data_IF_467369327280
#
_entry.id   IF_467369327280
#
_cell.length_a   1.000
_cell.length_b   1.000
_cell.length_c   1.000
_cell.angle_alpha   90.00
_cell.angle_beta   90.00
_cell.angle_gamma   90.00
#
_symmetry.space_group_name_H-M   'P 1'
#
loop_
_entity.id
_entity.type
_entity.pdbx_description
1 polymer ?
#
# COMPACT_ATOMS: atom_id res chain seq x y z
N UNK A 1 5.73 -0.74 -0.10
CA UNK A 1 6.80 0.40 0.28
C UNK A 1 6.06 2.21 0.41
N UNK A 2 6.14 2.76 1.26
CA UNK A 2 5.15 4.00 1.74
C UNK A 2 6.13 4.74 1.95
N UNK A 3 6.35 6.07 1.08
CA UNK A 3 7.34 7.26 1.11
C UNK A 3 6.46 8.24 2.11
N UNK A 4 7.25 8.97 3.10
CA UNK A 4 6.72 10.00 3.84
C UNK A 4 7.59 11.09 3.30
N UNK A 5 6.95 12.12 2.91
CA UNK A 5 7.80 13.50 2.69
C UNK A 5 6.88 14.49 3.64
N UNK A 6 7.59 15.18 4.46
CA UNK A 6 7.24 15.83 5.40
C UNK A 6 7.63 17.02 5.25
N UNK A 7 6.61 18.38 4.73
CA UNK A 7 7.53 19.42 4.05
C UNK A 7 8.09 20.74 5.56
N UNK A 8 8.51 20.67 5.87
CA UNK A 8 9.09 21.84 7.00
C UNK A 8 8.36 23.74 6.50
N UNK A 9 7.97 23.31 5.09
CA UNK A 9 7.48 25.05 5.10
C UNK A 9 5.65 25.37 5.39
N UNK A 10 5.77 26.31 6.24
CA UNK A 10 4.73 26.76 6.41
C UNK A 10 3.74 27.60 5.01
N UNK A 11 2.44 26.72 4.87
CA UNK A 11 1.71 27.45 4.31
C UNK A 11 1.37 25.92 2.96
N UNK A 12 0.31 25.89 2.98
CA UNK A 12 -0.26 24.84 2.39
C UNK A 12 0.00 23.94 1.31
N UNK A 13 0.64 22.71 1.62
CA UNK A 13 0.43 21.55 1.16
C UNK A 13 -0.38 20.26 1.33
N UNK A 14 -0.90 19.78 -0.27
CA UNK A 14 -1.93 18.66 -0.09
C UNK A 14 -0.56 16.70 0.40
N UNK A 15 -0.98 16.24 1.18
CA UNK A 15 -0.37 14.90 1.19
C UNK A 15 -0.48 14.39 -0.16
N UNK A 16 0.94 14.16 -0.27
CA UNK A 16 0.75 12.95 -1.93
C UNK A 16 1.10 11.79 -1.68
N UNK A 17 -0.08 10.74 -1.75
CA UNK A 17 0.38 9.46 -2.06
C UNK A 17 0.43 8.70 -3.30
N UNK A 18 1.34 8.45 -4.48
CA UNK A 18 2.13 7.85 -5.26
C UNK A 18 2.49 6.29 -4.38
N UNK A 19 0.98 5.63 -5.01
CA UNK A 19 1.62 4.01 -5.14
C UNK A 19 2.52 3.84 -6.46
N UNK A 20 3.76 3.55 -6.11
CA UNK A 20 4.65 2.80 -7.18
C UNK A 20 3.93 1.66 -7.42
N UNK A 21 3.94 1.46 -9.00
CA UNK A 21 3.39 0.00 -9.96
C UNK A 21 4.59 -1.01 -9.15
N UNK A 22 3.65 -1.85 -8.86
CA UNK A 22 4.80 -3.52 -8.44
C UNK A 22 5.32 -3.66 -9.74
N UNK A 23 6.53 -4.38 -9.93
CA UNK A 23 7.57 -4.75 -11.04
C UNK A 23 6.92 -6.00 -11.57
N UNK A 24 7.00 -6.35 -12.63
CA UNK A 24 6.63 -7.87 -13.00
C UNK A 24 7.74 -8.37 -12.76
N UNK A 25 7.54 -9.88 -12.23
CA UNK A 25 8.11 -10.58 -12.22
C UNK A 25 7.94 -11.48 -13.73
N UNK A 26 8.86 -11.04 -14.19
CA UNK A 26 9.82 -11.98 -15.36
C UNK A 26 10.94 -12.49 -15.35
N UNK A 27 11.05 -14.17 -15.41
CA UNK A 27 12.22 -15.04 -15.44
C UNK A 27 13.07 -14.67 -14.52
N UNK A 28 13.50 -15.58 -13.68
CA UNK A 28 14.49 -15.63 -12.37
C UNK A 28 15.74 -14.79 -12.50
N UNK A 29 16.57 -14.77 -13.18
CA UNK A 29 18.14 -14.71 -13.03
C UNK A 29 18.31 -13.39 -13.70
N UNK A 30 17.99 -12.68 -15.11
CA UNK A 30 18.43 -11.33 -15.48
C UNK A 30 16.89 -10.59 -15.31
N UNK A 31 15.62 -11.24 -14.66
CA UNK A 31 15.32 -9.98 -14.04
C UNK A 31 15.17 -9.24 -12.90
N UNK A 32 15.36 -9.92 -12.16
CA UNK A 32 16.00 -9.12 -10.88
C UNK A 32 16.69 -7.94 -10.79
N UNK A 33 18.21 -7.94 -11.75
CA UNK A 33 18.77 -6.46 -11.61
C UNK A 33 17.69 -5.74 -12.67
N UNK A 34 16.82 -5.98 -13.62
CA UNK A 34 16.19 -5.02 -13.80
C UNK A 34 14.84 -4.85 -13.55
N UNK A 35 14.41 -5.30 -12.17
CA UNK A 35 13.18 -5.02 -11.66
C UNK A 35 13.51 -4.04 -10.82
N UNK A 36 14.86 -4.31 -9.84
CA UNK A 36 15.35 -3.28 -8.88
C UNK A 36 15.55 -1.87 -9.31
N UNK A 37 16.19 -1.93 -10.87
CA UNK A 37 16.22 -0.58 -10.84
C UNK A 37 14.81 -0.08 -11.64
N UNK A 38 14.08 -0.77 -12.25
CA UNK A 38 13.18 -0.05 -13.04
C UNK A 38 12.19 0.23 -11.61
N UNK A 39 12.18 -0.19 -10.47
CA UNK A 39 11.32 0.29 -9.12
C UNK A 39 11.74 2.16 -8.84
N UNK A 40 13.37 1.71 -8.59
CA UNK A 40 14.07 3.06 -8.37
C UNK A 40 13.15 4.42 -9.36
N UNK A 41 13.66 4.26 -10.26
CA UNK A 41 13.67 4.81 -11.61
C UNK A 41 11.73 5.41 -11.19
N UNK A 42 10.76 4.84 -11.42
CA UNK A 42 9.66 4.82 -11.31
C UNK A 42 9.35 6.02 -9.97
N UNK A 43 9.91 5.55 -8.92
CA UNK A 43 10.16 6.19 -7.59
C UNK A 43 10.94 8.00 -7.95
N UNK A 44 11.98 8.25 -8.89
CA UNK A 44 12.13 9.09 -9.16
C UNK A 44 11.51 9.83 -10.29
N UNK A 45 10.66 9.59 -11.23
CA UNK A 45 9.97 10.01 -11.97
C UNK A 45 8.68 10.41 -11.77
N UNK A 46 7.94 9.51 -10.51
CA UNK A 46 6.55 9.86 -9.80
C UNK A 46 7.11 10.86 -8.54
N UNK A 47 8.20 11.29 -8.01
CA UNK A 47 8.48 12.30 -7.42
C UNK A 47 9.23 13.75 -8.36
N UNK A 48 9.28 13.35 -9.32
CA UNK A 48 9.79 14.60 -10.35
C UNK A 48 8.68 15.19 -10.85
N UNK A 49 7.03 14.24 -11.04
CA UNK A 49 5.78 14.35 -11.11
C UNK A 49 5.77 15.54 -10.10
N UNK A 50 5.96 15.28 -9.18
CA UNK A 50 5.69 16.44 -7.72
C UNK A 50 6.28 17.34 -7.88
N UNK A 51 7.60 17.71 -8.42
CA UNK A 51 8.19 18.51 -8.79
C UNK A 51 9.50 18.22 -7.12
N UNK A 52 9.50 16.87 -6.63
CA UNK A 52 10.40 16.51 -5.78
C UNK A 52 11.33 15.94 -6.55
N UNK A 53 12.53 15.26 -5.60
CA UNK A 53 13.47 14.43 -5.69
C UNK A 53 13.44 13.79 -4.45
N UNK A 54 14.45 12.49 -4.90
CA UNK A 54 14.73 11.43 -3.58
C UNK A 54 15.39 12.36 -2.23
N UNK A 55 16.40 13.16 -2.57
CA UNK A 55 16.21 14.23 -1.52
C UNK A 55 15.33 14.93 -0.62
N UNK A 56 14.21 14.79 -0.98
CA UNK A 56 13.42 15.13 -0.45
C UNK A 56 12.64 13.88 0.28
N UNK A 57 12.96 13.60 0.29
CA UNK A 57 12.38 12.02 1.29
C UNK A 57 12.68 12.26 2.52
N UNK A 58 11.72 12.34 3.93
CA UNK A 58 12.06 12.36 4.74
C UNK A 58 11.84 11.00 5.74
N UNK A 59 11.00 9.85 5.03
CA UNK A 59 11.43 8.26 5.64
C UNK A 59 10.82 7.59 4.67
N UNK A 60 11.23 6.36 4.38
CA UNK A 60 10.83 5.42 3.67
C UNK A 60 10.35 4.02 4.57
N UNK A 61 9.27 3.46 4.54
CA UNK A 61 8.77 2.10 5.26
C UNK A 61 8.18 1.18 4.65
N UNK A 62 8.63 0.16 4.95
CA UNK A 62 8.69 -1.43 4.25
C UNK A 62 7.36 -2.27 5.06
N UNK A 63 6.30 -2.75 4.11
CA UNK A 63 5.58 -3.63 4.62
C UNK A 63 5.55 -4.66 4.97
N UNK A 64 6.57 -5.61 4.10
CA UNK A 64 7.23 -6.35 3.95
C UNK A 64 8.58 -6.85 3.03
N UNK A 65 8.93 -7.96 3.35
CA UNK A 65 10.47 -8.65 2.55
C UNK A 65 10.13 -8.80 0.95
N UNK A 66 9.11 -9.16 0.64
CA UNK A 66 8.62 -9.41 -1.17
C UNK A 66 8.92 -8.77 -1.91
N UNK A 67 9.83 -9.18 -2.42
CA UNK A 67 10.54 -8.90 -4.54
C UNK A 67 10.17 -7.03 -4.70
N UNK A 68 8.79 -7.19 -4.51
CA UNK A 68 8.28 -6.12 -5.59
C UNK A 68 8.02 -5.27 -4.99
N UNK A 69 8.19 -5.31 -3.46
CA UNK A 69 8.22 -4.64 -2.82
C UNK A 69 9.77 -3.83 -1.76
N UNK A 70 10.74 -4.79 -2.16
CA UNK A 70 12.15 -3.85 -1.18
C UNK A 70 13.33 -3.98 -2.74
N UNK A 71 12.72 -4.90 -4.24
CA UNK A 71 13.43 -4.68 -5.06
C UNK A 71 14.59 -3.42 -5.66
N UNK A 72 13.71 -2.40 -4.91
CA UNK A 72 14.36 -1.27 -5.51
C UNK A 72 15.45 -0.19 -4.21
N UNK A 73 15.19 -1.11 -3.07
CA UNK A 73 15.42 -0.37 -2.27
C UNK A 73 17.21 -0.10 -1.55
N UNK A 74 18.22 -1.36 -2.62
CA UNK A 74 19.37 -1.04 -2.20
C UNK A 74 19.55 0.08 -3.36
N UNK A 75 18.74 0.58 -4.47
CA UNK A 75 19.40 1.22 -5.10
C UNK A 75 18.90 2.66 -4.54
N UNK A 76 17.60 2.44 -4.09
CA UNK A 76 17.05 4.24 -3.21
C UNK A 76 17.93 4.55 -2.08
N UNK A 77 18.20 3.76 -1.26
CA UNK A 77 19.27 3.96 0.02
C UNK A 77 20.61 4.54 -0.45
N UNK A 78 20.92 4.47 -1.49
CA UNK A 78 22.67 4.61 -2.02
C UNK A 78 22.46 6.30 -2.44
N UNK A 79 21.19 6.54 -3.00
CA UNK A 79 20.65 7.74 -3.89
C UNK A 79 19.62 8.94 -2.65
N UNK A 80 19.32 8.30 -1.75
CA UNK A 80 18.51 9.00 -0.61
C UNK A 80 18.67 8.94 0.62
N UNK A 81 19.16 9.84 1.32
CA UNK A 81 19.79 9.79 3.05
C UNK A 81 18.25 9.69 3.79
N UNK A 82 17.33 9.13 3.13
CA UNK A 82 16.12 9.04 4.09
C UNK A 82 16.09 7.45 4.80
N UNK A 83 16.06 7.25 6.34
CA UNK A 83 16.48 6.61 6.71
C UNK A 83 15.02 5.41 6.29
N UNK A 84 15.06 3.97 6.52
CA UNK A 84 14.60 3.10 5.52
C UNK A 84 13.83 2.21 7.14
N UNK A 85 12.33 2.11 7.31
CA UNK A 85 11.91 1.49 8.37
C UNK A 85 11.39 0.46 8.35
N UNK A 86 11.68 -0.98 8.88
CA UNK A 86 10.78 -2.01 8.54
C UNK A 86 10.69 -2.80 10.03
N UNK A 87 10.16 -3.79 10.34
CA UNK A 87 10.00 -4.37 11.00
C UNK A 87 11.04 -4.98 11.31
N UNK A 88 11.04 -5.43 12.47
CA UNK A 88 12.49 -6.63 13.32
C UNK A 88 12.66 -7.53 12.64
N UNK A 89 11.79 -8.54 12.46
CA UNK A 89 11.74 -9.64 11.25
C UNK A 89 12.17 -9.56 10.35
N UNK A 90 11.91 -8.58 9.41
CA UNK A 90 12.44 -7.70 8.05
C UNK A 90 13.94 -7.36 8.17
N UNK A 91 14.07 -6.74 9.09
CA UNK A 91 15.41 -5.87 9.15
C UNK A 91 17.19 -7.06 8.80
N UNK A 92 17.03 -8.12 9.24
CA UNK A 92 17.87 -9.03 9.20
C UNK A 92 18.26 -9.35 8.08
N UNK A 93 17.19 -9.52 6.98
CA UNK A 93 16.71 -9.63 5.00
C UNK A 93 17.06 -8.62 4.78
N UNK A 94 17.04 -7.75 4.69
CA UNK A 94 17.53 -6.39 3.75
C UNK A 94 19.02 -6.27 4.16
N UNK A 95 19.47 -6.07 3.03
CA UNK A 95 21.19 -5.55 2.93
C UNK A 95 21.65 -4.32 2.71
N UNK A 96 20.61 -3.49 3.17
CA UNK A 96 20.72 -1.69 3.14
C UNK A 96 20.73 -1.41 4.88
N UNK A 97 21.23 -0.51 5.13
CA UNK A 97 20.87 0.30 6.57
C UNK A 97 19.38 0.33 7.34
N UNK A 98 18.73 -0.53 7.87
CA UNK A 98 17.59 -0.07 8.38
C UNK A 98 17.38 0.38 9.40
N UNK A 99 16.51 1.13 10.05
CA UNK A 99 16.40 1.38 11.03
C UNK A 99 14.39 0.19 11.77
N UNK A 100 14.89 -0.89 12.59
CA UNK A 100 13.97 -2.14 12.94
C UNK A 100 13.03 -1.24 14.05
N UNK A 101 11.78 -1.62 13.45
CA UNK A 101 10.52 -1.31 14.38
C UNK A 101 9.93 -2.89 15.01
N UNK A 102 8.90 -2.39 16.14
CA UNK A 102 8.13 -3.81 16.62
C UNK A 102 6.25 -3.39 15.64
N UNK A 103 5.84 -4.57 14.68
CA UNK A 103 4.25 -4.28 14.18
C UNK A 103 3.25 -3.31 16.41
N UNK A 104 3.05 -2.44 15.83
CA UNK A 104 2.14 -1.90 16.93
C UNK A 104 2.80 -1.21 17.15
N UNK A 105 4.18 -0.16 17.06
CA UNK A 105 4.93 0.77 17.44
C UNK A 105 4.51 1.97 16.54
N UNK A 106 4.20 3.18 17.33
CA UNK A 106 4.05 4.08 16.74
C UNK A 106 5.41 5.49 16.76
N UNK A 107 5.50 5.60 15.01
CA UNK A 107 7.19 6.52 14.82
C UNK A 107 6.31 7.66 14.99
N UNK A 108 7.17 8.90 15.56
CA UNK A 108 6.48 10.44 15.27
C UNK A 108 7.67 11.28 14.60
N UNK A 109 7.30 12.07 13.90
CA UNK A 109 7.90 12.35 12.88
C UNK A 109 7.55 14.47 12.94
N UNK A 110 8.47 15.28 12.22
CA UNK A 110 8.02 16.67 11.97
C UNK A 110 6.79 16.73 11.81
N UNK A 111 5.81 16.69 11.97
CA UNK A 111 4.31 17.26 11.59
C UNK A 111 3.24 15.66 11.34
N UNK A 112 3.99 14.95 11.68
CA UNK A 112 3.10 13.83 11.66
C UNK A 112 3.55 12.09 12.52
N UNK A 113 2.41 11.04 12.50
CA UNK A 113 3.21 10.18 13.39
C UNK A 113 2.34 9.36 12.62
N UNK A 114 3.01 7.98 12.31
CA UNK A 114 2.90 6.70 11.75
C UNK A 114 2.92 5.34 12.65
N UNK A 115 1.57 4.92 12.84
CA UNK A 115 1.59 3.74 13.32
C UNK A 115 1.25 2.65 12.58
N UNK A 116 2.00 1.45 12.44
CA UNK A 116 2.07 0.27 11.90
C UNK A 116 0.84 -0.93 12.87
N UNK A 117 0.51 -1.81 12.06
CA UNK A 117 -0.32 -2.95 12.65
C UNK A 117 -0.11 -3.88 11.80
N UNK A 118 -0.71 -5.64 12.25
CA UNK A 118 0.18 -6.29 11.51
C UNK A 118 -0.95 -6.92 10.88
N UNK A 119 -0.53 -7.73 9.59
CA UNK A 119 -1.47 -8.22 8.49
C UNK A 119 -1.56 -9.58 8.28
N UNK A 120 -2.05 -10.54 7.36
CA UNK A 120 -2.11 -11.61 7.29
C UNK A 120 -1.88 -11.68 6.28
N UNK A 121 -0.26 -11.84 6.01
CA UNK A 121 0.28 -12.40 4.75
C UNK A 121 1.68 -13.30 4.91
N UNK A 122 1.69 -14.02 3.69
CA UNK A 122 3.03 -15.02 3.64
C UNK A 122 4.28 -14.38 3.14
N UNK A 123 4.40 -13.40 4.74
CA UNK A 123 5.74 -12.87 5.03
C UNK A 123 6.31 -12.96 5.80
N UNK A 124 7.08 -12.57 6.53
CA UNK A 124 7.93 -12.84 7.70
C UNK A 124 7.32 -12.00 9.22
N UNK A 125 7.10 -10.53 9.01
CA UNK A 125 6.48 -9.71 9.83
C UNK A 125 5.97 -8.59 9.07
N UNK A 126 4.82 -8.89 8.35
CA UNK A 126 4.38 -8.12 7.39
C UNK A 126 3.26 -7.11 8.31
N UNK A 127 3.16 -5.78 7.63
CA UNK A 127 2.46 -4.65 8.25
C UNK A 127 1.51 -3.89 7.13
N UNK A 128 0.72 -3.31 7.70
CA UNK A 128 0.22 -2.09 7.38
C UNK A 128 0.19 -1.11 7.84
N UNK A 129 -0.07 0.12 7.69
CA UNK A 129 0.21 1.59 8.39
C UNK A 129 -0.73 2.63 8.30
N UNK A 130 -0.65 3.12 9.14
CA UNK A 130 -1.25 4.38 9.58
C UNK A 130 -1.09 5.84 9.39
N UNK A 131 -1.03 6.89 9.07
CA UNK A 131 -0.15 7.86 9.00
C UNK A 131 -1.44 9.09 9.52
N UNK A 132 -1.01 10.14 10.54
CA UNK A 132 -1.98 10.69 11.30
C UNK A 132 -1.31 12.42 11.12
N UNK A 133 -1.96 13.13 10.44
CA UNK A 133 -1.16 14.54 10.63
C UNK A 133 -2.19 15.65 10.66
N UNK A 134 -1.80 17.11 10.68
CA UNK A 134 -2.50 17.61 11.23
C UNK A 134 -3.49 18.11 10.48
N UNK A 135 -3.74 17.94 9.14
CA UNK A 135 -4.72 18.08 7.84
C UNK A 135 -5.62 16.95 7.37
N UNK A 136 -5.41 15.52 8.17
CA UNK A 136 -5.93 14.62 7.79
C UNK A 136 -4.87 13.51 8.29
N UNK A 137 -5.76 12.14 7.67
CA UNK A 137 -5.02 11.17 8.23
C UNK A 137 -5.57 9.99 6.75
N UNK A 138 -4.08 9.31 7.03
CA UNK A 138 -4.13 8.08 5.66
C UNK A 138 -3.92 6.55 6.47
N UNK A 139 -4.67 5.44 5.88
CA UNK A 139 -4.92 4.02 6.06
C UNK A 139 -4.45 3.17 4.85
N UNK A 140 -3.17 2.37 4.64
CA UNK A 140 -2.90 1.72 3.96
C UNK A 140 -2.94 0.26 4.25
N UNK A 141 -3.23 -0.43 3.42
CA UNK A 141 -4.10 -1.85 3.79
C UNK A 141 -3.39 -2.95 2.29
N UNK A 142 -2.62 -3.09 2.01
CA UNK A 142 -2.29 -4.45 0.91
C UNK A 142 -1.12 -5.53 1.52
N UNK A 143 -1.53 -6.19 0.94
CA UNK A 143 -0.72 -7.48 1.18
C UNK A 143 -1.50 -8.39 2.60
N UNK A 144 -2.83 -8.48 2.49
CA UNK A 144 -3.41 -9.61 3.53
C UNK A 144 -4.49 -10.51 3.40
N UNK A 145 -4.38 -12.03 3.41
CA UNK A 145 -6.09 -12.29 3.36
C UNK A 145 -6.98 -12.35 3.80
N UNK A 146 -7.25 -11.45 4.89
CA UNK A 146 -8.32 -10.92 5.46
C UNK A 146 -7.55 -9.43 6.55
N UNK A 147 -9.07 -9.10 6.94
CA UNK A 147 -8.68 -7.64 7.54
C UNK A 147 -8.96 -8.50 9.26
N UNK A 148 -7.55 -8.01 9.61
CA UNK A 148 -7.52 -8.20 11.11
C UNK A 148 -7.92 -7.59 12.00
N UNK A 149 -8.20 -7.85 13.11
CA UNK A 149 -8.54 -7.40 14.69
C UNK A 149 -7.98 -5.82 14.56
N UNK A 150 -6.22 -5.67 14.23
CA UNK A 150 -5.16 -4.75 14.63
C UNK A 150 -5.77 -3.75 13.58
N UNK A 151 -5.91 -4.37 11.90
CA UNK A 151 -6.21 -3.32 10.88
C UNK A 151 -7.12 -3.02 11.10
N UNK A 152 -8.31 -3.42 11.58
CA UNK A 152 -9.88 -3.00 11.70
C UNK A 152 -9.61 -1.59 12.50
N UNK A 153 -8.92 -1.70 13.90
CA UNK A 153 -8.94 -1.09 15.12
C UNK A 153 -7.89 0.32 14.44
N UNK A 154 -7.19 -0.12 13.90
CA UNK A 154 -5.44 0.82 13.61
C UNK A 154 -6.56 1.72 12.11
N UNK A 155 -6.99 1.79 11.53
CA UNK A 155 -7.93 2.19 10.35
C UNK A 155 -9.29 2.89 10.75
N UNK A 156 -9.80 2.49 11.60
CA UNK A 156 -11.35 3.50 12.13
C UNK A 156 -11.07 4.50 12.15
N UNK A 157 -11.66 5.08 11.01
CA UNK A 157 -12.08 6.53 11.45
C UNK A 157 -10.53 7.51 10.05
N UNK A 158 -9.90 6.49 9.72
CA UNK A 158 -9.16 7.41 8.92
C UNK A 158 -9.95 8.27 7.69
N UNK A 159 -9.46 9.40 7.02
CA UNK A 159 -9.83 10.37 6.23
C UNK A 159 -9.83 9.68 4.46
N UNK A 160 -8.59 8.93 4.25
CA UNK A 160 -8.63 8.78 3.30
C UNK A 160 -8.01 7.03 3.57
N UNK A 161 -8.29 6.03 2.96
CA UNK A 161 -7.98 4.69 2.86
C UNK A 161 -7.54 4.30 1.48
N UNK A 162 -6.04 3.89 1.46
CA UNK A 162 -5.56 2.80 0.55
C UNK A 162 -5.69 1.09 0.87
N UNK A 163 -6.87 0.79 -0.10
CA UNK A 163 -7.32 -0.75 0.48
C UNK A 163 -6.51 -1.28 -0.92
N UNK A 164 -6.48 -3.01 -0.87
CA UNK A 164 -6.28 -3.85 -1.58
C UNK A 164 -7.67 -4.21 -1.85
N UNK A 165 -7.45 -4.77 -3.22
CA UNK A 165 -8.53 -5.14 -3.74
C UNK A 165 -8.11 -6.15 -5.45
N UNK A 166 -7.77 -7.20 -4.60
CA UNK A 166 -6.48 -7.98 -5.62
C UNK A 166 -7.26 -9.23 -6.49
N UNK A 167 -8.11 -9.77 -6.06
CA UNK A 167 -8.97 -10.48 -7.28
C UNK A 167 -10.51 -10.71 -7.06
N UNK A 168 -10.72 -10.85 -8.45
CA UNK A 168 -12.44 -11.44 -8.33
C UNK A 168 -12.07 -12.63 -8.16
N UNK A 169 -13.00 -13.47 -7.34
CA UNK A 169 -12.89 -14.77 -6.79
C UNK A 169 -13.42 -15.37 -7.76
N UNK A 170 -14.16 -14.99 -9.22
CA UNK A 170 -15.14 -15.96 -9.87
C UNK A 170 -13.40 -15.77 -11.03
N UNK A 171 -13.51 -15.06 -11.24
CA UNK A 171 -12.42 -14.93 -12.30
C UNK A 171 -10.88 -15.75 -11.83
N UNK A 172 -10.69 -15.68 -10.22
CA UNK A 172 -9.46 -16.25 -10.26
C UNK A 172 -9.25 -17.75 -10.21
N UNK A 173 -10.93 -18.51 -10.18
CA UNK A 173 -11.67 -19.59 -9.68
C UNK A 173 -11.11 -20.41 -10.83
N UNK A 174 -11.90 -19.70 -12.03
CA UNK A 174 -11.78 -19.88 -13.25
C UNK A 174 -10.82 -19.55 -14.73
N UNK A 175 -9.85 -18.92 -13.94
CA UNK A 175 -8.94 -18.05 -14.75
C UNK A 175 -7.44 -19.64 -14.71
N UNK A 176 -6.57 -18.96 -15.35
CA UNK A 176 -5.34 -19.69 -15.79
C UNK A 176 -4.33 -20.23 -15.01
N UNK A 177 -4.26 -19.93 -13.19
CA UNK A 177 -3.51 -20.38 -12.28
C UNK A 177 -3.34 -21.96 -11.98
N UNK A 178 -2.70 -22.22 -11.71
CA UNK A 178 -2.14 -23.57 -11.21
C UNK A 178 -3.15 -23.68 -9.75
N UNK A 179 -3.75 -24.56 -9.54
CA UNK A 179 -4.69 -25.31 -8.34
C UNK A 179 -3.73 -24.40 -6.95
N UNK A 180 -2.39 -24.70 -6.99
CA UNK A 180 -1.85 -24.45 -5.46
C UNK A 180 -1.66 -23.01 -5.14
N UNK A 181 -1.63 -21.94 -6.57
CA UNK A 181 -1.55 -20.56 -6.70
C UNK A 181 -2.89 -19.82 -5.99
N UNK A 182 -3.74 -20.41 -6.95
CA UNK A 182 -5.08 -20.53 -6.56
C UNK A 182 -5.81 -20.47 -5.07
N UNK A 183 -5.08 -21.90 -4.28
CA UNK A 183 -4.92 -21.46 -2.84
C UNK A 183 -4.17 -20.99 -2.01
N UNK A 184 -3.02 -20.33 -2.36
CA UNK A 184 -2.33 -19.48 -2.04
C UNK A 184 -3.13 -18.13 -1.99
N UNK A 185 -3.57 -17.61 -3.46
CA UNK A 185 -4.06 -16.20 -2.91
C UNK A 185 -5.61 -15.93 -1.80
N UNK A 186 -6.28 -17.20 -2.59
CA UNK A 186 -7.63 -17.67 -1.67
C UNK A 186 -7.00 -17.66 -0.24
N UNK A 187 -6.27 -18.29 0.43
CA UNK A 187 -6.13 -18.18 2.11
C UNK A 187 -5.49 -17.54 2.79
N UNK A 188 -5.89 -17.25 4.14
CA UNK A 188 -5.49 -16.44 5.08
C UNK A 188 -4.62 -15.69 4.68
N UNK A 189 -3.72 -16.15 4.28
CA UNK A 189 -2.07 -15.71 4.24
C UNK A 189 -2.24 -14.99 3.35
N UNK A 190 -2.95 -14.97 2.05
CA UNK A 190 -3.02 -14.32 0.57
C UNK A 190 -3.14 -13.23 0.15
N UNK A 191 -4.30 -12.71 -0.53
CA UNK A 191 -4.78 -11.36 -0.63
C UNK A 191 -6.46 -10.99 -0.98
N UNK A 192 -6.51 -9.79 -0.35
CA UNK A 192 -7.81 -9.58 -0.02
C UNK A 192 -8.63 -9.75 -1.59
N UNK A 193 -9.70 -10.55 -1.04
CA UNK A 193 -10.97 -10.02 -2.78
C UNK A 193 -11.15 -9.26 -2.59
N UNK A 194 -12.02 -8.95 -3.91
CA UNK A 194 -13.09 -7.81 -4.21
C UNK A 194 -13.99 -7.62 -3.42
N UNK A 195 -14.27 -8.85 -2.84
CA UNK A 195 -16.03 -8.74 -2.21
C UNK A 195 -15.10 -8.78 -0.54
N UNK A 196 -14.15 -8.60 -0.06
CA UNK A 196 -13.89 -8.70 1.48
C UNK A 196 -13.46 -7.13 1.50
N UNK A 197 -12.86 -6.59 0.32
CA UNK A 197 -12.24 -5.23 0.56
C UNK A 197 -13.98 -4.37 0.32
N UNK A 198 -15.07 -4.73 -0.51
CA UNK A 198 -15.54 -4.25 -0.09
C UNK A 198 -16.56 -4.06 0.74
N UNK A 199 -16.85 -5.32 1.65
CA UNK A 199 -17.33 -4.98 2.96
C UNK A 199 -16.59 -4.64 4.05
N UNK A 200 -15.10 -4.45 3.75
CA UNK A 200 -14.41 -3.39 4.79
C UNK A 200 -14.57 -2.01 4.19
N UNK A 201 -14.40 -1.70 3.18
CA UNK A 201 -14.84 -0.43 2.81
C UNK A 201 -15.79 -0.10 3.43
N UNK A 202 -17.23 -0.69 3.22
CA UNK A 202 -18.62 -0.50 3.61
C UNK A 202 -18.16 -0.21 5.34
N UNK A 203 -17.29 -0.62 6.06
CA UNK A 203 -16.68 -0.74 7.72
C UNK A 203 -16.11 0.67 7.81
N UNK A 204 -15.18 1.19 6.92
CA UNK A 204 -14.47 2.50 7.29
C UNK A 204 -15.01 3.42 6.79
N UNK A 205 -15.91 3.51 5.77
CA UNK A 205 -16.97 4.77 5.50
C UNK A 205 -18.15 4.97 6.63
N UNK A 206 -18.47 4.24 7.43
CA UNK A 206 -18.81 4.00 8.41
C UNK A 206 -18.59 4.58 9.60
N UNK A 207 -17.47 4.47 10.18
CA UNK A 207 -16.47 4.86 11.04
C UNK A 207 -15.85 6.68 10.61
N UNK A 208 -16.30 6.85 9.14
CA UNK A 208 -15.53 8.05 8.69
C UNK A 208 -14.81 8.42 7.38
N UNK A 209 -14.04 7.62 6.84
CA UNK A 209 -13.50 7.13 5.94
C UNK A 209 -14.08 8.08 4.24
N UNK A 210 -13.58 8.98 4.27
CA UNK A 210 -14.35 10.11 3.04
C UNK A 210 -13.84 9.76 1.99
N UNK A 211 -12.58 9.29 1.01
CA UNK A 211 -12.07 8.43 0.31
C UNK A 211 -11.14 7.30 0.53
N UNK A 212 -11.64 6.44 -0.95
CA UNK A 212 -11.06 5.13 -0.69
C UNK A 212 -10.57 5.12 -2.21
N UNK A 213 -9.13 4.69 -2.17
CA UNK A 213 -7.88 4.13 -3.49
C UNK A 213 -7.80 2.79 -2.91
N UNK A 214 -8.67 2.08 -4.28
CA UNK A 214 -8.77 0.62 -4.13
C UNK A 214 -7.38 -0.03 -4.64
N UNK A 215 -6.64 -0.80 -4.57
CA UNK A 215 -4.85 -0.93 -5.16
C UNK A 215 -4.54 -2.57 -4.92
N UNK A 216 -3.16 -2.57 -5.67
CA UNK A 216 -2.69 -3.68 -5.52
C UNK A 216 -3.53 -5.01 -5.95
N UNK A 217 -3.93 -4.88 -7.27
CA UNK A 217 -4.92 -5.74 -8.06
C UNK A 217 -4.08 -6.67 -8.80
N UNK A 218 -4.36 -7.69 -8.89
CA UNK A 218 -3.76 -8.87 -9.61
C UNK A 218 -3.91 -8.48 -11.22
N UNK A 219 -3.20 -9.04 -11.83
CA UNK A 219 -3.08 -8.42 -13.53
C UNK A 219 -4.20 -9.58 -14.08
N UNK A 220 -4.23 -10.55 -13.75
CA UNK A 220 -4.69 -11.82 -14.45
C UNK A 220 -6.13 -11.73 -14.14
N UNK A 221 -6.61 -12.23 -12.66
CA UNK A 221 -7.33 -12.33 -12.21
C UNK A 221 -8.43 -10.74 -11.49
N UNK A 222 -8.50 -9.78 -11.90
CA UNK A 222 -9.31 -8.13 -11.89
C UNK A 222 -8.67 -7.30 -12.61
N UNK A 223 -9.67 -6.51 -12.45
CA UNK A 223 -9.54 -5.59 -13.91
C UNK A 223 -10.49 -4.07 -12.80
N UNK A 224 -9.76 -3.40 -12.47
CA UNK A 224 -10.26 -1.93 -12.17
C UNK A 224 -11.63 -1.92 -12.38
N UNK A 225 -12.52 -1.90 -13.31
CA UNK A 225 -13.79 -1.93 -13.69
C UNK A 225 -14.56 -3.13 -12.51
N UNK A 226 -13.92 -4.79 -12.19
CA UNK A 226 -14.68 -5.77 -11.40
C UNK A 226 -14.74 -5.06 -9.77
N UNK A 227 -13.32 -4.29 -9.50
CA UNK A 227 -12.93 -4.26 -8.00
C UNK A 227 -13.59 -3.24 -7.53
N UNK A 228 -14.03 -1.69 -8.64
CA UNK A 228 -14.92 -0.69 -8.38
C UNK A 228 -15.95 -0.88 -8.08
N UNK A 229 -16.34 -1.94 -9.23
CA UNK A 229 -17.88 -2.41 -9.47
C UNK A 229 -18.18 -3.33 -8.15
N UNK A 230 -17.29 -3.85 -7.58
CA UNK A 230 -18.06 -5.05 -6.00
C UNK A 230 -17.67 -3.63 -4.88
N UNK A 231 -17.22 -3.00 -4.73
CA UNK A 231 -17.08 -1.56 -3.86
C UNK A 231 -18.58 -1.23 -3.80
N UNK A 232 -18.26 -0.50 -4.76
CA UNK A 232 -19.57 0.51 -4.95
C UNK A 232 -20.70 -0.06 -5.10
N UNK A 233 -21.10 -0.83 -5.48
CA UNK A 233 -22.52 -1.80 -5.16
C UNK A 233 -22.40 -2.18 -3.82
N UNK A 234 -21.61 -2.59 -2.67
CA UNK A 234 -21.99 -2.82 -1.43
C UNK A 234 -22.30 -1.53 -0.69
N UNK A 235 -21.14 -0.38 -1.00
CA UNK A 235 -21.45 0.89 -0.68
C UNK A 235 -22.94 1.65 -0.96
N UNK A 236 -23.46 1.11 -2.04
CA UNK A 236 -24.91 1.61 -2.38
C UNK A 236 -25.95 0.91 -2.00
N UNK A 237 -25.70 -0.14 -1.72
CA UNK A 237 -26.49 -1.40 -1.04
C UNK A 237 -26.58 -0.87 0.67
N UNK A 238 -25.92 -0.39 1.13
CA UNK A 238 -25.84 0.18 2.75
C UNK A 238 -26.08 1.75 2.50
N UNK A 239 -26.57 2.25 1.49
CA UNK A 239 -27.18 3.98 1.26
C UNK A 239 -25.87 4.54 1.57
N UNK A 240 -24.45 4.43 2.09
CA UNK A 240 -23.36 5.07 1.75
C UNK A 240 -22.75 5.36 0.58
N UNK A 241 -21.89 6.76 0.98
CA UNK A 241 -21.07 7.52 -0.54
C UNK A 241 -19.78 7.58 0.20
N UNK A 242 -18.99 7.67 -0.60
CA UNK A 242 -17.36 7.97 -0.66
C UNK A 242 -17.09 8.14 -2.29
N UNK A 243 -15.96 9.32 -2.11
CA UNK A 243 -14.40 9.25 -3.68
C UNK A 243 -13.89 7.88 -2.84
N UNK A 244 -14.86 6.83 -4.67
CA UNK A 244 -13.97 5.87 -4.85
C UNK A 244 -12.92 5.80 -5.92
N UNK A 245 -11.77 5.68 -5.85
CA UNK A 245 -11.13 5.08 -7.47
C UNK A 245 -10.10 3.64 -7.25
N UNK A 246 -9.48 3.78 -8.17
CA UNK A 246 -9.06 2.79 -8.37
C UNK A 246 -7.76 3.08 -8.48
N UNK A 247 -6.31 2.41 -8.14
CA UNK A 247 -4.90 2.93 -8.79
C UNK A 247 -4.71 2.55 -9.79
N UNK A 248 -3.91 3.15 -10.67
CA UNK A 248 -3.32 2.77 -12.00
C UNK A 248 -2.29 2.05 -11.41
N UNK A 249 -2.30 0.84 -12.30
CA UNK A 249 -1.00 -0.14 -12.49
C UNK A 249 0.57 0.30 -12.24
N UNK A 250 0.53 0.93 -13.72
CA UNK A 250 1.88 1.08 -14.12
C UNK A 250 2.10 2.65 -14.25
N UNK A 251 1.00 3.81 -13.50
CA UNK A 251 1.28 5.27 -13.97
C UNK A 251 1.08 5.46 -12.14
N UNK A 252 1.27 6.95 -12.03
CA UNK A 252 0.71 7.92 -11.12
C UNK A 252 -0.57 7.55 -10.84
N UNK A 253 -1.28 7.74 -9.70
CA UNK A 253 -2.69 7.57 -9.59
C UNK A 253 -2.38 9.50 -9.26
N UNK A 254 -3.92 9.89 -9.55
CA UNK A 254 -3.98 11.72 -9.30
C UNK A 254 -4.03 11.67 -7.38
N UNK A 255 -3.40 12.80 -7.43
CA UNK A 255 -3.11 13.26 -6.07
C UNK A 255 -4.53 13.18 -4.90
N UNK A 256 -4.50 12.38 -4.28
CA UNK A 256 -5.66 12.25 -3.20
C UNK A 256 -5.43 13.04 -1.92
N UNK A 257 -6.18 14.20 -1.42
CA UNK A 257 -5.76 15.05 -0.48
C UNK A 257 -6.25 14.75 0.74
N UNK A 258 -5.89 14.21 2.09
CA UNK A 258 -6.65 13.89 3.28
C UNK A 258 -7.11 15.43 3.41
N UNK A 259 -8.53 15.66 3.31
CA UNK A 259 -9.12 16.57 3.68
C UNK A 259 -9.55 16.52 5.16
N UNK A 260 -9.56 17.13 6.19
CA UNK A 260 -11.14 16.86 7.36
C UNK A 260 -11.85 17.74 6.95
#
# INVERSE_FOLDING_TARGET
MVFLEVDQIKDRFPWNFTRLPAARAATARSCARATRCCSCRRIEQSLRALGRTLGDLTAVFITHEHADHVGGLATLSKKSAAPVYVTRGVSHILTCPVVAFTAGDTLEFAGCTVRSFSTSHDAVDPVGYRVDAADGSLGILTDTGFVTGAAREALAGVDTLLLEANHDVETLQYGPYPYFLKRRILGDEGHLSNDAAAEFARLAVQSGTRDILLAHLSKENNTPELAEYAVARALQSAGLSVRLGVAPRDTMSEVHLCRR
#
